data_IF_770729152808
#
_entry.id   IF_770729152808
#
_cell.length_a   1.000
_cell.length_b   1.000
_cell.length_c   1.000
_cell.angle_alpha   90.00
_cell.angle_beta   90.00
_cell.angle_gamma   90.00
#
_symmetry.space_group_name_H-M   'P 1'
#
loop_
_entity.id
_entity.type
_entity.pdbx_description
1 polymer ?
#
# COMPACT_ATOMS: atom_id res chain seq x y z
N UNK A 1 -1.16 10.76 13.18
CA UNK A 1 -2.72 9.89 12.62
C UNK A 1 -1.84 9.79 10.75
N UNK A 2 -1.53 10.74 10.51
CA UNK A 2 -0.90 10.74 8.77
C UNK A 2 0.27 10.28 8.26
N UNK A 3 0.96 9.94 8.94
CA UNK A 3 2.38 10.02 9.16
C UNK A 3 1.97 7.96 9.44
N UNK A 4 1.59 7.52 9.91
CA UNK A 4 1.36 6.26 9.83
C UNK A 4 0.71 6.01 8.82
N UNK A 5 -0.55 6.10 8.16
CA UNK A 5 -1.46 5.95 7.58
C UNK A 5 -0.61 5.97 5.58
N UNK A 6 0.33 6.98 6.02
CA UNK A 6 1.21 6.75 4.83
C UNK A 6 2.46 5.88 4.70
N UNK A 7 3.37 5.13 6.11
CA UNK A 7 4.02 4.18 5.98
C UNK A 7 2.96 2.92 5.68
N UNK A 8 1.91 2.69 5.87
CA UNK A 8 1.37 1.37 5.37
C UNK A 8 1.18 1.34 4.00
N UNK A 9 1.40 2.51 3.15
CA UNK A 9 1.45 2.39 1.48
C UNK A 9 2.67 2.25 1.11
N UNK A 10 3.89 2.03 2.18
CA UNK A 10 5.32 2.03 1.97
C UNK A 10 6.09 0.82 2.43
N UNK A 11 5.78 0.84 3.51
CA UNK A 11 6.46 -0.58 4.41
C UNK A 11 5.50 -1.77 4.65
N UNK A 12 5.81 -2.66 4.92
CA UNK A 12 5.16 -3.97 4.87
C UNK A 12 4.54 -4.47 6.15
N UNK A 13 4.70 -3.39 6.93
CA UNK A 13 4.68 -3.43 8.86
C UNK A 13 5.07 -2.22 9.47
N UNK A 14 4.29 -1.75 10.71
CA UNK A 14 4.75 -0.83 11.40
C UNK A 14 4.08 -0.99 12.67
N UNK A 15 5.38 -1.02 13.89
CA UNK A 15 4.79 -1.13 14.96
C UNK A 15 5.35 0.33 16.05
N UNK A 16 4.20 -0.05 17.53
CA UNK A 16 5.14 0.65 18.86
C UNK A 16 5.67 0.84 19.61
N UNK A 17 6.57 1.39 20.07
CA UNK A 17 7.73 0.35 21.22
C UNK A 17 7.19 1.46 22.17
N UNK A 18 6.68 1.10 23.33
CA UNK A 18 7.22 1.82 24.64
C UNK A 18 9.19 2.29 24.66
N UNK A 19 8.92 3.25 25.67
CA UNK A 19 10.39 3.89 26.13
C UNK A 19 11.26 2.31 26.34
N UNK A 20 10.81 1.19 27.13
CA UNK A 20 11.45 0.55 27.42
C UNK A 20 11.43 -0.77 26.16
N UNK A 21 11.42 -0.45 24.84
CA UNK A 21 11.14 -0.99 23.41
C UNK A 21 10.42 -2.11 23.84
N UNK A 22 9.53 -2.45 24.32
CA UNK A 22 8.29 -3.32 24.26
C UNK A 22 7.49 -2.71 23.34
N UNK A 23 6.80 -3.72 22.53
CA UNK A 23 5.85 -3.33 21.90
C UNK A 23 4.46 -3.46 22.52
N UNK A 24 4.13 -2.08 22.30
CA UNK A 24 3.04 -0.90 23.16
C UNK A 24 2.08 -2.19 23.21
N UNK A 25 1.26 -2.19 24.15
CA UNK A 25 0.05 -2.73 24.46
C UNK A 25 -1.28 -1.97 24.01
N UNK A 26 -1.31 -1.27 23.76
CA UNK A 26 -2.33 -0.54 24.03
C UNK A 26 -2.67 0.11 22.48
N UNK A 27 -1.58 0.38 21.65
CA UNK A 27 -1.54 1.35 20.77
C UNK A 27 -0.69 0.67 19.14
N UNK A 28 -1.06 -1.05 18.74
CA UNK A 28 -0.38 -1.18 17.87
C UNK A 28 -1.34 -2.11 17.48
N UNK A 29 -1.63 -2.69 16.09
CA UNK A 29 -2.26 -3.62 15.05
C UNK A 29 -0.19 -4.22 15.02
N UNK A 30 -0.54 -5.52 15.72
CA UNK A 30 1.14 -6.01 15.67
C UNK A 30 0.81 -7.45 15.01
N UNK A 31 -0.65 -7.56 14.06
CA UNK A 31 -0.46 -8.24 12.97
C UNK A 31 0.36 -8.71 11.65
N UNK A 32 0.83 -7.18 11.36
CA UNK A 32 2.10 -7.47 10.34
C UNK A 32 3.16 -7.61 10.95
N UNK A 33 3.74 -7.42 12.00
CA UNK A 33 4.88 -8.30 12.18
C UNK A 33 4.81 -9.68 12.62
N UNK A 34 3.53 -9.98 13.18
CA UNK A 34 3.51 -11.57 13.47
C UNK A 34 3.41 -12.06 11.92
N UNK A 35 2.83 -11.17 11.20
CA UNK A 35 2.94 -12.64 9.35
C UNK A 35 4.26 -11.93 8.91
N UNK A 36 5.28 -11.10 9.32
CA UNK A 36 6.40 -11.19 8.52
C UNK A 36 7.26 -12.40 9.41
N UNK A 37 7.15 -12.23 10.82
CA UNK A 37 7.56 -13.28 11.64
C UNK A 37 7.44 -14.68 11.68
N UNK A 38 6.19 -14.96 11.10
CA UNK A 38 5.35 -16.52 10.77
C UNK A 38 5.04 -16.79 12.18
N UNK A 39 4.83 -15.68 13.33
CA UNK A 39 3.94 -16.48 14.64
C UNK A 39 2.55 -15.84 14.32
N UNK A 40 2.14 -17.50 15.08
CA UNK A 40 0.33 -17.27 16.17
C UNK A 40 0.50 -16.57 17.48
N UNK A 41 1.50 -16.24 17.77
CA UNK A 41 1.56 -15.95 19.29
C UNK A 41 1.86 -14.75 19.39
N UNK A 42 1.04 -13.98 21.04
CA UNK A 42 0.89 -12.88 21.48
C UNK A 42 2.18 -11.93 21.26
N UNK A 43 2.54 -10.72 20.72
CA UNK A 43 3.48 -10.25 21.18
C UNK A 43 3.84 -9.17 21.68
N UNK A 44 2.08 -9.02 22.55
CA UNK A 44 2.08 -7.80 22.73
C UNK A 44 3.04 -7.46 24.41
N UNK A 45 3.87 -6.44 24.95
CA UNK A 45 5.04 -6.71 25.59
C UNK A 45 6.13 -7.62 25.83
N UNK A 46 6.50 -7.58 24.63
CA UNK A 46 8.01 -8.51 24.15
C UNK A 46 8.77 -7.20 23.83
N UNK A 47 10.36 -7.51 23.97
CA UNK A 47 10.43 -6.57 23.49
C UNK A 47 11.34 -6.46 22.03
N UNK A 48 11.49 -5.19 21.24
CA UNK A 48 11.51 -5.96 20.17
C UNK A 48 12.91 -6.77 19.49
N UNK A 49 13.79 -6.26 20.31
CA UNK A 49 15.17 -7.16 20.30
C UNK A 49 15.23 -8.46 20.53
N UNK A 50 13.77 -8.65 21.40
CA UNK A 50 13.73 -10.80 21.18
C UNK A 50 13.59 -11.47 19.70
N UNK A 51 13.18 -10.79 18.84
CA UNK A 51 13.09 -11.15 17.14
C UNK A 51 14.02 -10.28 16.54
N UNK A 52 15.04 -10.07 17.06
CA UNK A 52 16.30 -9.75 16.60
C UNK A 52 17.14 -11.60 16.19
N UNK A 53 18.14 -11.46 15.33
CA UNK A 53 18.68 -12.58 15.77
C UNK A 53 19.69 -12.46 16.60
N UNK A 54 20.04 -13.45 17.92
CA UNK A 54 20.71 -13.43 18.93
C UNK A 54 22.35 -13.30 18.84
N UNK A 55 22.33 -12.38 18.27
CA UNK A 55 23.79 -11.74 18.21
C UNK A 55 23.97 -10.36 18.92
N UNK A 56 25.08 -10.56 20.19
CA UNK A 56 24.85 -9.32 20.58
C UNK A 56 25.26 -8.13 19.68
N UNK A 57 25.87 -8.01 18.65
CA UNK A 57 26.11 -6.76 18.09
C UNK A 57 24.91 -6.23 17.30
N UNK A 58 24.35 -6.97 16.85
CA UNK A 58 23.08 -6.97 16.17
C UNK A 58 22.06 -5.63 17.20
N UNK A 59 22.25 -6.36 18.67
CA UNK A 59 20.96 -5.85 19.38
C UNK A 59 21.64 -4.44 20.15
N UNK A 60 23.19 -4.32 19.88
CA UNK A 60 23.74 -3.38 20.11
C UNK A 60 23.40 -2.26 19.07
N UNK A 61 24.13 -2.71 17.71
CA UNK A 61 23.86 -1.64 16.62
C UNK A 61 22.13 -0.87 17.08
N UNK A 62 20.93 -2.25 17.15
CA UNK A 62 19.64 -1.75 16.82
C UNK A 62 19.28 -0.22 17.87
N UNK A 63 20.17 -0.40 19.14
CA UNK A 63 20.11 0.50 20.75
C UNK A 63 20.55 1.39 19.99
N UNK A 64 21.86 1.32 20.01
CA UNK A 64 22.41 2.89 18.61
C UNK A 64 22.00 3.36 18.02
N UNK A 65 21.05 2.65 17.05
CA UNK A 65 20.10 3.38 15.89
C UNK A 65 18.87 3.52 16.86
N UNK A 66 18.08 3.24 17.56
CA UNK A 66 17.32 4.04 18.06
C UNK A 66 17.64 5.53 19.18
N UNK A 67 18.45 5.04 19.55
CA UNK A 67 19.42 6.28 20.81
C UNK A 67 19.87 7.51 20.21
N UNK A 68 20.19 7.15 18.55
CA UNK A 68 20.86 8.28 18.01
C UNK A 68 19.77 8.93 17.60
N UNK A 69 18.41 8.90 17.09
CA UNK A 69 17.53 9.23 16.76
C UNK A 69 16.81 10.30 17.58
N UNK A 70 16.79 9.35 18.76
CA UNK A 70 16.38 10.41 19.97
C UNK A 70 17.15 11.46 20.09
N UNK A 71 18.45 11.50 20.17
CA UNK A 71 19.18 12.50 20.39
C UNK A 71 19.28 13.82 19.36
N UNK A 72 19.22 13.68 17.92
CA UNK A 72 18.90 14.23 17.26
C UNK A 72 17.79 15.00 17.13
N UNK A 73 16.51 14.96 17.92
CA UNK A 73 15.63 16.04 18.72
C UNK A 73 14.55 17.06 18.31
N UNK A 74 15.16 17.32 16.87
CA UNK A 74 14.44 18.53 15.70
C UNK A 74 13.43 17.83 14.96
N UNK A 75 12.27 18.97 14.71
CA UNK A 75 10.97 18.75 13.91
C UNK A 75 11.93 19.14 12.52
N UNK A 76 12.51 19.08 12.41
CA UNK A 76 13.50 19.45 10.58
C UNK A 76 14.57 18.98 10.50
N UNK A 77 14.57 17.85 11.12
CA UNK A 77 15.78 17.02 11.26
C UNK A 77 15.90 16.24 9.70
N UNK A 78 17.06 15.55 9.73
CA UNK A 78 17.66 14.78 8.64
C UNK A 78 16.76 13.86 8.35
N UNK A 79 16.20 13.08 7.11
CA UNK A 79 15.57 12.25 6.63
C UNK A 79 16.01 10.68 7.53
N UNK A 80 14.37 9.86 7.68
CA UNK A 80 14.79 9.07 8.68
C UNK A 80 15.55 7.86 8.64
N UNK A 81 16.24 7.62 9.50
CA UNK A 81 17.47 6.79 9.32
C UNK A 81 17.22 5.45 8.79
N UNK A 82 17.69 5.08 8.15
CA UNK A 82 17.27 3.44 8.10
C UNK A 82 18.20 2.73 8.31
N UNK A 83 17.85 1.26 9.44
CA UNK A 83 18.83 -0.02 9.67
C UNK A 83 18.30 -1.15 9.14
N UNK A 84 19.08 -1.51 8.64
CA UNK A 84 18.85 -3.14 8.14
C UNK A 84 19.09 -4.35 9.22
N UNK A 85 18.38 -5.05 9.48
CA UNK A 85 18.19 -6.17 10.86
C UNK A 85 18.06 -7.66 10.22
N UNK A 86 18.56 -8.35 10.54
CA UNK A 86 17.90 -9.60 10.82
C UNK A 86 16.94 -9.79 11.71
N UNK A 87 15.93 -10.52 11.35
CA UNK A 87 14.15 -10.74 12.16
C UNK A 87 14.79 -12.41 12.26
N UNK A 88 14.71 -13.31 13.59
CA UNK A 88 14.50 -14.64 13.84
C UNK A 88 12.71 -14.61 13.82
N UNK A 89 12.81 -15.76 12.80
CA UNK A 89 11.46 -16.30 12.84
C UNK A 89 11.46 -17.42 14.01
N UNK A 90 9.96 -17.89 14.06
CA UNK A 90 9.68 -19.44 14.97
C UNK A 90 10.85 -20.51 14.29
N UNK A 91 11.08 -20.55 13.47
CA UNK A 91 11.93 -21.60 12.55
C UNK A 91 13.02 -21.03 12.42
N UNK A 92 14.20 -21.81 11.74
CA UNK A 92 15.26 -21.85 11.48
C UNK A 92 15.65 -20.87 10.74
N UNK A 93 14.85 -19.83 10.11
CA UNK A 93 15.08 -18.82 9.06
C UNK A 93 15.00 -17.31 9.71
N UNK A 94 15.70 -16.94 9.21
CA UNK A 94 15.82 -15.56 9.24
C UNK A 94 15.55 -14.76 7.63
N UNK A 95 14.90 -12.98 8.24
CA UNK A 95 13.93 -12.42 7.34
C UNK A 95 15.22 -10.85 7.45
N UNK A 96 15.73 -10.28 6.41
CA UNK A 96 16.38 -9.44 6.36
C UNK A 96 14.87 -8.08 5.88
N UNK A 97 14.89 -7.53 6.95
CA UNK A 97 14.43 -6.18 6.94
C UNK A 97 15.02 -5.04 6.90
N UNK A 98 14.57 -3.62 6.39
CA UNK A 98 14.59 -2.38 6.87
C UNK A 98 13.54 -1.97 7.45
N UNK A 99 14.25 -1.59 8.94
CA UNK A 99 13.77 -0.49 9.42
C UNK A 99 13.98 0.74 9.74
N UNK A 100 12.77 1.30 10.05
CA UNK A 100 12.99 2.45 9.47
C UNK A 100 12.42 3.29 11.18
N UNK A 101 12.92 3.77 11.58
CA UNK A 101 12.81 4.35 13.19
C UNK A 101 12.09 6.46 13.64
N UNK A 102 10.69 6.38 14.36
CA UNK A 102 11.03 7.54 14.81
C UNK A 102 10.48 8.15 16.03
N UNK A 103 11.03 8.65 17.02
CA UNK A 103 10.49 8.92 18.24
C UNK A 103 9.50 9.51 17.95
N UNK A 104 8.31 9.38 19.21
CA UNK A 104 7.31 10.41 19.34
C UNK A 104 7.16 10.60 20.97
N UNK A 105 7.66 11.47 21.11
CA UNK A 105 8.12 12.05 22.50
C UNK A 105 6.24 12.93 23.21
N UNK A 106 6.12 12.87 24.00
CA UNK A 106 4.83 13.56 24.43
C UNK A 106 3.67 12.80 23.61
N UNK A 107 3.70 11.61 23.41
CA UNK A 107 2.55 10.60 22.46
C UNK A 107 1.51 10.49 23.74
N UNK A 108 0.00 10.66 23.19
CA UNK A 108 -1.41 10.64 24.13
C UNK A 108 -0.78 11.82 25.74
N UNK A 109 -0.05 12.46 25.44
CA UNK A 109 0.54 13.77 27.07
C UNK A 109 0.58 12.92 28.23
N UNK A 110 1.74 11.61 27.77
CA UNK A 110 2.27 11.29 28.76
C UNK A 110 3.70 11.62 28.65
N UNK A 111 4.39 11.86 29.81
CA UNK A 111 6.13 12.15 29.59
C UNK A 111 6.96 11.03 28.83
N UNK A 112 6.09 9.96 28.41
CA UNK A 112 6.98 8.94 27.94
C UNK A 112 7.53 8.95 27.03
N UNK A 113 8.92 8.33 25.95
CA UNK A 113 9.10 8.59 24.85
C UNK A 113 8.24 7.28 24.13
N UNK A 114 7.57 7.20 23.30
CA UNK A 114 7.01 5.48 22.19
C UNK A 114 8.44 5.94 20.86
N UNK A 115 8.42 4.78 20.89
CA UNK A 115 9.09 4.67 19.25
C UNK A 115 8.05 3.99 18.23
N UNK A 116 8.09 4.91 16.92
CA UNK A 116 7.37 3.86 15.66
C UNK A 116 8.61 3.25 14.82
N UNK A 117 8.45 2.46 14.82
CA UNK A 117 8.86 1.45 13.56
C UNK A 117 8.54 1.23 12.24
N UNK A 118 8.42 1.20 11.10
CA UNK A 118 8.12 1.23 9.86
C UNK A 118 9.48 -0.19 9.73
N UNK A 119 8.87 -1.08 9.21
CA UNK A 119 9.25 -2.27 8.74
C UNK A 119 9.13 -2.42 7.43
N UNK A 120 10.20 -2.51 6.36
CA UNK A 120 9.81 -3.18 5.17
C UNK A 120 10.64 -4.58 5.01
N UNK A 121 10.29 -5.55 4.37
CA UNK A 121 10.66 -6.70 3.95
C UNK A 121 11.71 -6.75 2.62
N UNK A 122 12.85 -6.84 2.86
CA UNK A 122 13.72 -7.05 1.29
C UNK A 122 12.58 -7.73 0.60
N UNK A 123 12.81 -7.19 -0.78
CA UNK A 123 12.16 -7.76 -1.99
C UNK A 123 13.12 -9.16 -2.38
N UNK A 124 13.93 -9.60 -2.22
CA UNK A 124 14.88 -11.02 -2.47
C UNK A 124 14.35 -12.12 -1.52
N UNK A 125 13.90 -11.50 0.08
CA UNK A 125 13.97 -12.63 0.73
C UNK A 125 12.45 -13.89 0.26
N UNK A 126 11.41 -13.26 -0.93
CA UNK A 126 10.25 -13.79 -0.78
C UNK A 126 10.86 -15.00 -1.99
N UNK A 127 11.51 -13.79 -2.93
CA UNK A 127 12.26 -15.43 -4.11
C UNK A 127 12.70 -16.63 -3.33
N UNK A 128 13.23 -16.51 -2.41
CA UNK A 128 13.48 -17.95 -1.66
C UNK A 128 12.43 -18.45 -1.18
N UNK A 129 11.43 -17.78 -0.43
CA UNK A 129 10.57 -18.50 -0.51
C UNK A 129 9.42 -19.23 -0.96
N UNK A 130 9.50 -19.07 -2.42
CA UNK A 130 8.50 -19.61 -3.16
C UNK A 130 9.19 -20.94 -4.14
N UNK A 131 10.47 -21.03 -3.51
CA UNK A 131 11.45 -22.21 -4.33
C UNK A 131 11.73 -23.36 -3.02
N UNK A 132 11.59 -23.15 -2.01
CA UNK A 132 11.61 -24.09 -0.66
C UNK A 132 10.32 -24.93 0.04
N UNK A 133 9.02 -24.40 -0.42
CA UNK A 133 7.88 -24.74 -0.23
C UNK A 133 7.08 -25.76 -1.48
N UNK A 134 7.63 -26.70 -1.86
CA UNK A 134 7.51 -27.75 -3.11
C UNK A 134 5.70 -27.42 -2.71
N UNK A 135 4.83 -27.37 -4.26
CA UNK A 135 3.59 -27.39 -4.73
C UNK A 135 2.84 -26.24 -3.62
N UNK A 136 2.28 -25.08 -3.82
CA UNK A 136 1.78 -23.46 -3.63
C UNK A 136 0.63 -24.48 -2.93
N UNK A 137 0.54 -24.35 -1.56
CA UNK A 137 -0.45 -24.26 -0.72
C UNK A 137 -0.62 -22.86 -0.82
N UNK A 138 -1.42 -22.22 -2.07
CA UNK A 138 -2.31 -21.20 -1.89
C UNK A 138 -3.61 -20.46 -1.33
N UNK A 139 -2.79 -20.85 -0.07
CA UNK A 139 -2.93 -19.91 1.02
C UNK A 139 -2.87 -18.39 0.27
N UNK A 140 -3.23 -17.79 -1.00
CA UNK A 140 -3.07 -16.44 -1.20
C UNK A 140 -3.94 -15.62 -0.42
N UNK A 141 -3.22 -14.27 0.54
CA UNK A 141 -3.27 -13.68 1.07
C UNK A 141 -4.01 -12.35 -0.16
N UNK A 142 -4.25 -12.69 -1.33
CA UNK A 142 -4.90 -11.92 -2.42
C UNK A 142 -6.93 -11.69 -2.22
N UNK A 143 -7.06 -12.80 -0.64
CA UNK A 143 -8.90 -12.93 -0.64
C UNK A 143 -9.26 -11.83 0.40
N UNK A 144 -8.72 -11.59 1.27
CA UNK A 144 -9.01 -10.56 2.32
C UNK A 144 -9.28 -9.48 1.66
N UNK A 145 -9.39 -8.40 0.08
CA UNK A 145 -9.99 -7.54 0.10
C UNK A 145 -11.49 -7.30 -0.38
N UNK A 146 -12.19 -8.44 0.19
CA UNK A 146 -13.63 -7.97 0.15
C UNK A 146 -14.72 -8.52 1.09
N UNK A 147 -14.42 -8.23 2.43
CA UNK A 147 -15.44 -8.43 3.72
C UNK A 147 -16.68 -7.71 3.09
N UNK A 148 -16.62 -7.15 2.36
CA UNK A 148 -18.22 -6.36 1.75
C UNK A 148 -19.04 -6.81 0.70
N UNK A 149 -17.88 -7.67 -0.43
CA UNK A 149 -18.73 -8.40 -1.43
C UNK A 149 -20.29 -9.29 -0.80
N UNK A 150 -21.10 -8.79 -1.49
CA UNK A 150 -22.03 -9.38 -1.20
C UNK A 150 -22.69 -10.41 -2.06
N UNK A 151 -22.67 -9.73 -3.28
CA UNK A 151 -22.70 -10.65 -4.45
C UNK A 151 -21.57 -10.53 -5.68
N UNK A 152 -21.89 -11.60 -6.32
CA UNK A 152 -20.61 -11.74 -8.13
C UNK A 152 -21.77 -12.48 -8.82
N UNK A 153 -21.70 -11.81 -9.97
CA UNK A 153 -22.58 -12.13 -11.54
C UNK A 153 -21.28 -12.18 -12.14
N UNK A 154 -21.44 -13.61 -12.92
CA UNK A 154 -20.30 -14.03 -13.91
C UNK A 154 -21.21 -14.37 -15.41
N UNK A 155 -20.27 -13.53 -16.39
CA UNK A 155 -21.26 -14.15 -17.71
C UNK A 155 -20.32 -15.20 -18.46
N UNK A 156 -20.62 -16.64 -18.10
CA UNK A 156 -19.76 -17.68 -18.78
C UNK A 156 -19.92 -18.10 -20.27
N UNK A 157 -19.07 -17.93 -21.22
CA UNK A 157 -19.19 -18.84 -22.69
C UNK A 157 -19.06 -20.02 -22.19
N UNK A 158 -20.16 -20.83 -22.09
CA UNK A 158 -19.67 -22.04 -22.22
C UNK A 158 -19.27 -23.05 -23.26
N UNK A 159 -19.47 -22.17 -24.96
CA UNK A 159 -18.85 -22.89 -25.97
C UNK A 159 -17.64 -23.47 -25.99
N UNK A 160 -16.93 -22.63 -25.20
CA UNK A 160 -15.02 -22.24 -25.31
C UNK A 160 -14.57 -24.02 -24.59
N UNK A 161 -13.83 -24.36 -24.54
CA UNK A 161 -13.28 -25.69 -23.85
C UNK A 161 -12.83 -25.22 -22.50
N UNK A 162 -12.80 -24.23 -21.76
CA UNK A 162 -12.06 -23.72 -20.77
C UNK A 162 -13.42 -23.02 -20.09
N UNK A 163 -14.67 -22.51 -20.53
CA UNK A 163 -16.09 -21.99 -20.33
C UNK A 163 -14.97 -20.52 -19.57
N UNK A 164 -15.08 -19.88 -20.97
CA UNK A 164 -14.53 -18.34 -20.81
C UNK A 164 -15.76 -17.41 -19.74
N UNK A 165 -14.98 -16.37 -18.64
CA UNK A 165 -15.59 -15.37 -18.31
C UNK A 165 -15.97 -14.13 -19.26
N UNK A 166 -17.10 -14.04 -19.81
CA UNK A 166 -16.75 -12.70 -20.60
C UNK A 166 -17.19 -11.69 -20.08
N UNK A 167 -18.05 -11.49 -18.69
CA UNK A 167 -17.99 -10.54 -18.07
C UNK A 167 -18.49 -10.80 -16.50
N UNK A 168 -17.79 -9.96 -15.73
CA UNK A 168 -17.89 -10.19 -14.35
C UNK A 168 -18.74 -8.60 -13.33
N UNK A 169 -19.89 -8.73 -13.08
CA UNK A 169 -20.06 -7.83 -11.42
C UNK A 169 -20.01 -7.89 -10.70
N UNK A 170 -19.47 -7.05 -9.83
CA UNK A 170 -19.32 -7.37 -8.14
C UNK A 170 -20.01 -6.34 -7.28
N UNK A 171 -20.80 -7.11 -6.54
CA UNK A 171 -21.37 -6.30 -5.84
C UNK A 171 -20.87 -6.29 -4.40
N UNK A 172 -21.17 -4.88 -3.82
CA UNK A 172 -20.96 -4.65 -2.07
C UNK A 172 -21.80 -4.02 -1.25
N UNK A 173 -22.40 -4.91 -0.52
CA UNK A 173 -22.79 -4.22 0.68
C UNK A 173 -22.20 -3.29 1.54
N UNK A 174 -22.56 -2.46 1.81
CA UNK A 174 -21.88 -1.47 2.88
C UNK A 174 -22.21 -1.82 4.50
N UNK A 175 -21.58 -2.82 5.02
CA UNK A 175 -21.51 -3.35 6.59
C UNK A 175 -21.41 -1.76 7.48
N UNK A 176 -23.24 -0.98 7.96
CA UNK A 176 -22.91 0.04 9.03
C UNK A 176 -21.80 -0.42 9.79
N UNK A 177 -21.01 0.54 9.98
CA UNK A 177 -19.49 0.51 10.52
C UNK A 177 -19.72 -0.18 12.26
N UNK A 178 -19.51 -2.02 12.19
CA UNK A 178 -19.12 -2.38 13.33
C UNK A 178 -18.11 -1.57 14.13
N UNK A 179 -18.18 -0.88 15.06
CA UNK A 179 -17.25 0.24 15.44
C UNK A 179 -15.28 -0.18 15.40
N UNK A 180 -14.96 -0.75 15.26
CA UNK A 180 -13.76 -1.21 15.52
C UNK A 180 -12.74 -1.92 14.62
N UNK A 181 -13.69 -2.11 13.24
CA UNK A 181 -12.70 -3.21 12.69
C UNK A 181 -11.95 -2.35 11.19
N UNK A 182 -10.83 -1.59 11.37
CA UNK A 182 -9.71 -0.60 10.86
C UNK A 182 -8.72 -1.64 10.36
N UNK A 183 -9.29 -1.25 8.71
CA UNK A 183 -8.30 -1.61 7.84
C UNK A 183 -9.01 -1.09 6.59
N UNK A 184 -10.00 -1.83 6.08
CA UNK A 184 -10.31 -1.88 4.17
C UNK A 184 -11.95 -1.89 4.18
N UNK A 185 -12.56 -0.77 4.88
CA UNK A 185 -13.91 -0.89 4.54
C UNK A 185 -14.20 -0.08 3.05
N UNK A 186 -15.76 -0.59 2.98
CA UNK A 186 -16.10 -0.51 1.05
C UNK A 186 -14.82 0.48 -0.02
N UNK A 187 -14.17 -0.41 -1.09
CA UNK A 187 -13.57 -0.12 -1.75
C UNK A 187 -14.02 1.17 -2.42
N UNK A 188 -13.42 2.45 -2.48
CA UNK A 188 -13.82 3.46 -3.20
C UNK A 188 -13.31 3.79 -4.37
N UNK A 189 -14.10 4.31 -5.47
CA UNK A 189 -12.80 4.48 -6.77
C UNK A 189 -11.61 5.51 -6.36
N UNK A 190 -11.70 5.75 -5.10
CA UNK A 190 -10.36 6.86 -5.00
C UNK A 190 -9.36 5.98 -4.18
N UNK A 191 -10.03 4.82 -3.87
CA UNK A 191 -9.13 3.87 -3.64
C UNK A 191 -7.90 3.02 -4.64
N UNK A 192 -8.92 3.10 -5.44
CA UNK A 192 -8.49 2.17 -6.81
C UNK A 192 -7.98 3.23 -7.85
N UNK A 193 -8.20 4.54 -7.82
CA UNK A 193 -7.39 4.87 -8.90
C UNK A 193 -5.88 5.85 -7.89
N UNK A 194 -5.11 6.40 -8.84
CA UNK A 194 -3.59 6.83 -8.44
C UNK A 194 -3.97 8.24 -7.35
N UNK A 195 -3.56 8.58 -6.39
CA UNK A 195 -3.36 9.95 -5.87
C UNK A 195 -3.10 10.66 -6.41
N UNK A 196 -2.73 10.88 -7.19
CA UNK A 196 -2.17 12.05 -8.88
C UNK A 196 -3.27 12.48 -9.63
N UNK A 197 -4.33 11.08 -9.96
CA UNK A 197 -5.33 11.19 -10.60
C UNK A 197 -6.36 11.64 -10.36
N UNK A 198 -6.62 11.20 -8.68
CA UNK A 198 -7.76 11.36 -8.49
C UNK A 198 -8.38 12.47 -8.21
N UNK A 199 -7.75 13.70 -8.25
CA UNK A 199 -8.24 15.52 -8.50
C UNK A 199 -8.88 15.56 -9.39
N UNK A 200 -8.36 15.18 -10.92
CA UNK A 200 -8.79 15.72 -11.85
C UNK A 200 -10.32 14.72 -12.09
N UNK A 201 -9.66 13.19 -11.97
CA UNK A 201 -11.35 12.00 -12.27
C UNK A 201 -12.19 12.97 -11.42
N UNK A 202 -12.17 13.06 -10.25
CA UNK A 202 -13.03 13.89 -9.38
C UNK A 202 -13.94 14.98 -9.41
N UNK A 203 -13.30 15.98 -10.50
CA UNK A 203 -13.93 17.08 -10.73
C UNK A 203 -14.40 16.63 -11.74
N UNK A 204 -14.23 15.49 -12.92
CA UNK A 204 -15.28 15.40 -14.43
C UNK A 204 -16.14 14.66 -13.84
N UNK A 205 -16.28 13.55 -12.95
CA UNK A 205 -17.32 13.10 -12.28
C UNK A 205 -18.42 13.66 -11.44
N UNK A 206 -17.46 14.78 -10.57
CA UNK A 206 -18.76 15.87 -10.73
C UNK A 206 -19.19 17.00 -11.28
N UNK A 207 -18.59 17.24 -12.57
CA UNK A 207 -19.40 17.96 -13.62
C UNK A 207 -20.42 17.07 -14.12
N UNK A 208 -19.98 15.39 -14.65
CA UNK A 208 -21.37 15.07 -15.06
C UNK A 208 -22.45 14.47 -14.02
N UNK A 209 -22.41 14.47 -12.54
CA UNK A 209 -23.16 14.63 -12.03
C UNK A 209 -24.02 15.61 -11.93
N UNK A 210 -23.12 17.09 -11.76
CA UNK A 210 -23.71 18.22 -11.77
C UNK A 210 -24.36 18.38 -13.16
N UNK A 211 -24.46 18.30 -14.21
CA UNK A 211 -25.02 18.27 -15.89
C UNK A 211 -26.32 17.20 -15.66
N UNK A 212 -26.20 16.56 -15.02
CA UNK A 212 -27.24 15.20 -14.54
C UNK A 212 -28.03 15.94 -14.70
N UNK A 213 -28.02 16.51 -13.15
CA UNK A 213 -29.09 16.75 -12.44
C UNK A 213 -29.78 18.15 -13.20
N UNK A 214 -29.04 18.61 -14.08
CA UNK A 214 -29.41 19.91 -14.75
C UNK A 214 -30.29 19.56 -16.17
N UNK A 215 -30.52 18.13 -16.35
CA UNK A 215 -31.04 17.68 -17.69
C UNK A 215 -30.43 18.15 -18.61
N UNK A 216 -29.28 18.48 -18.49
CA UNK A 216 -28.69 18.33 -19.70
C UNK A 216 -28.06 17.11 -20.93
N UNK A 217 -28.73 16.57 -21.60
CA UNK A 217 -28.76 15.38 -21.92
C UNK A 217 -27.36 14.64 -23.05
N UNK A 218 -26.06 15.37 -22.65
CA UNK A 218 -25.10 14.74 -22.77
C UNK A 218 -24.92 13.06 -22.65
N UNK A 219 -24.61 12.37 -23.66
CA UNK A 219 -25.13 10.64 -24.29
C UNK A 219 -23.42 10.36 -23.24
N UNK A 220 -23.05 10.99 -22.15
CA UNK A 220 -21.98 10.32 -21.59
C UNK A 220 -20.20 11.27 -21.56
N UNK A 221 -19.45 11.20 -20.67
CA UNK A 221 -18.43 11.94 -21.12
C UNK A 221 -17.03 11.05 -21.54
N UNK A 222 -16.45 11.17 -22.34
CA UNK A 222 -15.07 10.40 -22.31
C UNK A 222 -13.95 11.10 -20.95
N UNK A 223 -13.27 10.41 -20.70
CA UNK A 223 -12.14 10.55 -19.33
C UNK A 223 -10.75 10.23 -20.15
N UNK A 224 -9.65 10.98 -19.51
CA UNK A 224 -8.52 10.73 -19.58
C UNK A 224 -8.59 9.19 -19.58
N UNK A 225 -6.73 8.76 -19.73
CA UNK A 225 -6.70 7.43 -19.54
C UNK A 225 -6.64 7.37 -18.12
N UNK A 226 -7.07 6.37 -17.22
CA UNK A 226 -6.91 5.68 -16.07
C UNK A 226 -6.07 4.81 -15.28
N UNK A 227 -4.84 5.07 -14.16
CA UNK A 227 -4.72 3.93 -13.72
C UNK A 227 -5.41 3.02 -12.71
N UNK A 228 -5.44 2.09 -12.35
CA UNK A 228 -6.25 1.55 -11.72
C UNK A 228 -5.08 0.53 -10.73
N UNK A 229 -5.33 0.81 -9.19
CA UNK A 229 -4.49 -0.34 -8.89
C UNK A 229 -5.38 -1.61 -8.56
N UNK A 230 -4.42 -2.50 -9.35
CA UNK A 230 -5.07 -4.19 -8.37
C UNK A 230 -4.94 -4.19 -7.29
N UNK A 231 -5.92 -4.66 -6.74
CA UNK A 231 -6.48 -5.27 -5.87
C UNK A 231 -5.58 -6.62 -5.25
N UNK A 232 -4.82 -6.89 -4.55
CA UNK A 232 -3.95 -8.48 -4.24
C UNK A 232 -2.87 -8.32 -5.19
N UNK A 233 -2.53 -7.69 -5.39
CA UNK A 233 -0.61 -7.95 -6.16
C UNK A 233 -0.18 -7.44 -4.77
N UNK A 234 0.93 -8.48 -4.78
CA UNK A 234 2.54 -8.48 -3.78
C UNK A 234 2.92 -7.20 -4.09
N UNK A 235 3.32 -6.64 -5.02
CA UNK A 235 4.16 -5.14 -5.23
C UNK A 235 2.97 -4.19 -5.52
N UNK A 236 2.92 -3.35 -4.65
CA UNK A 236 2.39 -1.97 -3.94
C UNK A 236 2.31 -1.20 -5.35
N UNK A 237 3.12 -1.29 -5.96
CA UNK A 237 3.45 -0.20 -7.60
C UNK A 237 2.29 -0.71 -9.06
N UNK A 238 1.71 -2.14 -8.62
CA UNK A 238 1.00 -2.68 -10.02
C UNK A 238 -0.22 -1.94 -10.22
N UNK A 239 -0.38 -1.10 -11.13
CA UNK A 239 -1.50 -0.46 -11.87
C UNK A 239 -1.70 -0.95 -13.06
N UNK A 240 -2.97 -1.68 -13.34
CA UNK A 240 -3.92 -1.59 -14.56
C UNK A 240 -4.03 -0.12 -15.22
N UNK A 241 -3.57 0.24 -16.64
CA UNK A 241 -3.79 0.99 -17.63
C UNK A 241 -5.14 1.16 -18.37
N UNK A 242 -6.11 1.58 -17.54
CA UNK A 242 -7.20 2.18 -18.84
C UNK A 242 -6.50 3.31 -19.68
N UNK A 243 -6.95 2.79 -20.84
CA UNK A 243 -6.71 3.81 -22.41
C UNK A 243 -7.78 4.31 -22.53
N UNK A 244 -9.04 3.80 -22.34
CA UNK A 244 -10.21 4.22 -22.84
C UNK A 244 -11.12 3.98 -21.31
N UNK A 245 -11.74 5.41 -20.78
CA UNK A 245 -12.65 5.48 -19.99
C UNK A 245 -13.69 6.61 -20.24
N UNK A 246 -14.96 6.35 -20.03
CA UNK A 246 -16.18 7.14 -20.24
C UNK A 246 -17.19 6.88 -19.04
N UNK A 247 -18.11 8.26 -18.45
CA UNK A 247 -18.54 8.02 -17.69
C UNK A 247 -19.80 8.97 -18.33
N UNK A 248 -21.08 7.88 -17.93
CA UNK A 248 -22.25 7.89 -17.92
C UNK A 248 -23.22 7.89 -16.91
N UNK A 249 -24.27 8.44 -17.47
CA UNK A 249 -25.88 8.57 -16.69
C UNK A 249 -26.12 6.82 -16.35
N UNK A 250 -26.57 6.56 -15.33
CA UNK A 250 -27.63 5.26 -15.19
C UNK A 250 -28.90 5.26 -16.22
N UNK A 251 -29.70 6.69 -15.71
CA UNK A 251 -31.21 6.58 -16.05
C UNK A 251 -31.32 8.03 -16.96
N UNK A 252 -31.91 8.14 -17.75
CA UNK A 252 -32.28 9.33 -18.44
C UNK A 252 -33.49 10.18 -17.88
N UNK A 253 -34.18 10.21 -17.08
CA UNK A 253 -35.27 10.57 -16.57
C UNK A 253 -34.98 11.76 -15.28
N UNK A 254 -35.83 12.62 -15.18
CA UNK A 254 -36.19 13.35 -14.12
C UNK A 254 -35.75 12.61 -12.42
N UNK A 255 -34.20 13.40 -12.08
CA UNK A 255 -34.52 12.51 -10.69
C UNK A 255 -35.19 13.35 -9.70
N UNK A 256 -35.82 13.11 -8.65
CA UNK A 256 -36.72 13.91 -7.58
C UNK A 256 -35.87 14.50 -6.60
N UNK A 257 -35.99 15.30 -6.69
CA UNK A 257 -34.79 15.92 -4.93
C UNK A 257 -35.19 15.76 -4.11
N UNK A 258 -33.50 15.09 -3.67
CA UNK A 258 -32.90 14.32 -2.77
C UNK A 258 -32.43 12.90 -3.57
N UNK A 259 -33.07 12.51 -4.29
CA UNK A 259 -32.28 11.19 -4.90
C UNK A 259 -31.17 11.27 -5.26
N UNK A 260 -30.25 10.20 -5.02
CA UNK A 260 -28.70 9.75 -5.36
C UNK A 260 -28.43 9.63 -6.53
N UNK A 261 -27.46 10.37 -7.19
CA UNK A 261 -26.93 10.34 -8.49
C UNK A 261 -26.42 8.98 -8.88
N UNK A 262 -26.47 8.49 -9.56
CA UNK A 262 -26.04 6.91 -10.35
C UNK A 262 -25.26 7.21 -11.69
N UNK A 263 -23.91 7.03 -11.93
CA UNK A 263 -22.81 6.90 -12.78
C UNK A 263 -22.66 5.46 -13.30
N UNK A 264 -22.40 5.14 -14.30
CA UNK A 264 -21.43 4.25 -15.18
C UNK A 264 -20.63 4.87 -15.35
N UNK A 265 -19.04 4.02 -14.95
CA UNK A 265 -17.39 4.61 -15.14
C UNK A 265 -17.25 3.06 -16.27
N UNK A 266 -17.10 3.42 -17.46
CA UNK A 266 -16.81 2.43 -18.44
C UNK A 266 -15.25 2.20 -18.44
N UNK A 267 -14.57 1.17 -18.14
CA UNK A 267 -13.27 1.27 -18.29
C UNK A 267 -13.00 0.33 -19.37
N UNK A 268 -11.94 0.66 -20.60
CA UNK A 268 -11.57 -0.66 -21.61
C UNK A 268 -10.54 -0.11 -22.08
N UNK A 269 -9.50 -0.94 -23.01
CA UNK A 269 -8.39 -1.09 -23.70
C UNK A 269 -7.49 -1.21 -22.58
N UNK A 270 -7.63 -2.10 -22.17
CA UNK A 270 -6.39 -1.99 -21.15
C UNK A 270 -5.01 -2.89 -21.74
N UNK A 271 -4.23 -2.34 -20.96
CA UNK A 271 -2.76 -2.85 -21.35
C UNK A 271 -2.59 -3.96 -20.15
N UNK A 272 -2.50 -5.01 -21.05
CA UNK A 272 -1.74 -6.16 -20.11
C UNK A 272 0.01 -5.85 -19.84
N UNK A 273 0.44 -5.12 -20.19
CA UNK A 273 1.41 -4.83 -20.94
C UNK A 273 2.41 -5.03 -19.29
N UNK A 274 2.77 -6.59 -19.56
CA UNK A 274 4.26 -6.73 -19.02
C UNK A 274 5.26 -6.39 -19.34
N UNK A 275 5.14 -4.59 -19.83
CA UNK A 275 6.30 -4.04 -19.77
C UNK A 275 6.77 -4.03 -18.37
N UNK A 276 7.60 -4.33 -17.97
CA UNK A 276 8.33 -3.94 -16.91
C UNK A 276 8.71 -2.76 -17.25
N UNK A 277 8.82 -1.71 -16.08
CA UNK A 277 9.34 -0.53 -16.38
C UNK A 277 11.33 -0.49 -17.40
N UNK A 278 10.89 -0.60 -18.19
CA UNK A 278 12.07 -0.04 -18.99
C UNK A 278 12.64 0.67 -18.17
N UNK A 279 13.70 1.13 -17.81
CA UNK A 279 14.30 2.55 -17.50
C UNK A 279 13.93 2.94 -18.35
N UNK A 280 12.98 4.39 -18.62
CA UNK A 280 13.57 5.40 -19.16
C UNK A 280 14.78 5.94 -18.89
N UNK A 281 15.45 6.02 -19.13
CA UNK A 281 16.46 7.20 -18.84
C UNK A 281 16.13 8.09 -19.31
N UNK A 282 15.68 8.77 -18.71
CA UNK A 282 15.09 10.03 -19.00
C UNK A 282 16.50 10.33 -18.62
N UNK A 283 17.55 10.47 -19.81
CA UNK A 283 18.48 11.36 -19.85
C UNK A 283 18.85 12.19 -19.11
N UNK A 284 18.92 12.66 -17.69
CA UNK A 284 19.34 13.94 -17.32
C UNK A 284 20.43 14.44 -18.32
N UNK A 285 20.44 15.68 -18.80
CA UNK A 285 21.33 16.05 -19.54
C UNK A 285 22.57 16.71 -18.44
N UNK A 286 23.63 15.66 -18.62
CA UNK A 286 24.50 16.23 -18.08
C UNK A 286 25.09 16.85 -17.85
N UNK A 287 25.96 18.30 -17.53
CA UNK A 287 26.46 19.03 -17.12
C UNK A 287 27.76 18.50 -17.39
N UNK A 288 28.19 18.98 -18.83
CA UNK A 288 29.89 18.24 -19.13
C UNK A 288 30.89 19.27 -17.94
N UNK A 289 31.37 18.71 -17.07
CA UNK A 289 32.42 19.45 -15.92
C UNK A 289 33.41 19.02 -16.80
N UNK A 290 34.05 20.29 -17.70
CA UNK A 290 35.34 19.88 -18.58
C UNK A 290 36.54 19.84 -17.12
N UNK A 291 37.20 19.04 -16.68
CA UNK A 291 38.40 18.96 -16.48
C UNK A 291 39.66 18.84 -17.49
N UNK A 292 40.05 20.02 -17.46
CA UNK A 292 41.45 20.13 -17.80
C UNK A 292 42.75 19.43 -17.84
N UNK A 293 43.36 19.03 -18.73
CA UNK A 293 44.72 18.31 -18.60
C UNK A 293 45.91 19.72 -17.80
N UNK A 294 46.28 18.77 -16.74
CA UNK A 294 47.64 19.27 -16.41
C UNK A 294 48.52 18.21 -16.42
N UNK A 295 49.45 17.89 -17.69
CA UNK A 295 50.44 17.04 -18.05
C UNK A 295 51.41 17.74 -17.27
N UNK A 296 52.28 17.39 -16.19
CA UNK A 296 53.82 17.88 -16.26
C UNK A 296 54.60 17.43 -16.57
N UNK A 297 55.69 18.09 -17.65
CA UNK A 297 56.87 17.26 -17.89
C UNK A 297 57.90 18.07 -16.79
N UNK A 298 59.11 16.76 -17.21
CA UNK A 298 60.32 17.04 -16.14
C UNK A 298 60.53 16.30 -14.76
#
# INVERSE_FOLDING_TARGET
MAFRQMLRGVCDGDVLLDDDLNLAKTCGDVSALKRILGTHGDLKGRKFQDFLVQQEEAILTFETFVANAVATGEASGPPPKCLRVLLQTEGPREIPVDVFHVALPDLYGTNATYHLLAISEDAESHLARSQSQGAPRANSDSVEFYNELSELTLLLNASTTDIDIEEATVHFARKKAAKHDTGWGMPTLRKLIRPLDWQALEAQIRIVARDAKLHRGRKGKSLPELMLRLPGAAEPKTYLRARSASVERVYSGMLAPGEPTYLYLQLGKFNQGRRGLGTDKRRLEGVEEDCANETKDV
#
